data_IF_617838129714
#
_entry.id   IF_617838129714
#
_cell.length_a   1.000
_cell.length_b   1.000
_cell.length_c   1.000
_cell.angle_alpha   90.00
_cell.angle_beta   90.00
_cell.angle_gamma   90.00
#
_symmetry.space_group_name_H-M   'P 1'
#
loop_
_entity.id
_entity.type
_entity.pdbx_description
1 polymer ?
#
# COMPACT_ATOMS: atom_id res chain seq x y z
N UNK A 1 -7.80 -17.45 10.72
CA UNK A 1 -6.75 -16.84 10.90
C UNK A 1 -7.22 -15.82 11.11
N UNK A 2 -6.11 -15.27 12.34
CA UNK A 2 -6.53 -13.64 12.63
C UNK A 2 -5.79 -12.65 11.83
N UNK A 3 -6.18 -11.47 11.58
CA UNK A 3 -5.53 -10.53 10.87
C UNK A 3 -4.13 -10.03 11.62
N UNK A 4 -2.58 -10.13 11.29
CA UNK A 4 -1.91 -9.48 12.10
C UNK A 4 -1.57 -8.35 11.78
N UNK A 5 -1.90 -7.28 11.64
CA UNK A 5 -1.73 -5.65 11.60
C UNK A 5 -2.57 -5.62 13.36
N UNK A 6 -1.82 -5.10 13.57
CA UNK A 6 -2.27 -4.70 15.39
C UNK A 6 -3.08 -3.37 15.12
N UNK A 7 -4.25 -3.02 16.24
CA UNK A 7 -4.85 -2.03 17.04
C UNK A 7 -4.38 -1.06 17.39
N UNK A 8 -4.67 0.06 16.85
CA UNK A 8 -5.85 0.55 16.31
C UNK A 8 -5.80 0.93 14.87
N UNK A 9 -4.70 0.09 13.82
CA UNK A 9 -4.56 -0.03 12.90
C UNK A 9 -5.64 -0.78 12.01
N UNK A 10 -6.33 -0.64 10.62
CA UNK A 10 -6.75 -1.50 9.71
C UNK A 10 -5.98 -1.74 8.52
N UNK A 11 -6.26 -2.42 8.07
CA UNK A 11 -6.04 -3.10 6.22
C UNK A 11 -6.96 -1.85 5.74
N UNK A 12 -6.24 -0.71 4.97
CA UNK A 12 -7.11 -0.05 4.40
C UNK A 12 -5.85 0.46 2.95
N UNK A 13 -7.09 1.25 2.40
CA UNK A 13 -6.02 1.94 1.25
C UNK A 13 -6.86 3.44 0.82
N UNK A 14 -5.83 3.74 -0.35
CA UNK A 14 -6.44 5.78 -0.56
C UNK A 14 -6.90 5.57 -1.92
N UNK A 15 -8.10 6.49 -2.01
CA UNK A 15 -8.51 6.76 -3.38
C UNK A 15 -8.38 8.38 -3.53
N UNK A 16 -7.80 9.27 -4.45
CA UNK A 16 -7.78 10.35 -4.63
C UNK A 16 -9.23 10.94 -4.90
N UNK A 17 -10.03 11.85 -4.52
CA UNK A 17 -11.16 12.03 -4.59
C UNK A 17 -10.87 13.67 -4.58
N UNK A 18 -11.62 14.37 -5.67
CA UNK A 18 -11.71 15.77 -6.00
C UNK A 18 -12.63 16.86 -4.83
N UNK A 19 -12.30 17.60 -4.26
CA UNK A 19 -12.72 18.57 -3.80
C UNK A 19 -13.30 19.63 -4.89
N UNK A 20 -14.75 19.73 -4.39
CA UNK A 20 -15.38 21.18 -4.98
C UNK A 20 -15.40 22.26 -4.12
N UNK A 21 -15.26 23.68 -4.66
CA UNK A 21 -15.10 24.78 -4.38
C UNK A 21 -15.83 25.11 -3.09
N UNK A 22 -17.17 24.73 -3.02
CA UNK A 22 -18.06 24.54 -1.83
C UNK A 22 -17.51 24.06 -0.75
N UNK A 23 -16.93 22.43 -1.24
CA UNK A 23 -16.43 21.80 0.25
C UNK A 23 -15.35 22.01 0.54
N UNK A 24 -14.68 22.55 -0.94
CA UNK A 24 -13.19 23.36 0.01
C UNK A 24 -13.39 24.51 0.95
N UNK A 25 -15.05 25.35 0.71
CA UNK A 25 -15.31 26.88 1.56
C UNK A 25 -15.51 26.50 2.84
N UNK A 26 -16.35 24.76 3.04
CA UNK A 26 -16.90 24.73 3.86
C UNK A 26 -16.44 23.98 4.98
N UNK A 27 -15.38 22.85 4.92
CA UNK A 27 -13.94 21.96 5.35
C UNK A 27 -12.96 22.89 5.57
N UNK A 28 -12.45 24.11 5.15
CA UNK A 28 -11.22 24.52 5.78
C UNK A 28 -10.51 24.36 4.34
N UNK A 29 -10.69 23.49 3.18
CA UNK A 29 -9.84 22.73 3.02
C UNK A 29 -8.95 23.57 1.29
N UNK A 30 -8.01 23.95 1.55
CA UNK A 30 -7.06 24.60 0.27
C UNK A 30 -6.40 23.66 -0.30
N UNK A 31 -6.54 22.31 -0.75
CA UNK A 31 -6.31 21.34 -1.81
C UNK A 31 -7.98 21.36 -2.37
N UNK A 32 -7.42 21.15 -4.05
CA UNK A 32 -8.45 20.43 -4.59
C UNK A 32 -8.67 19.48 -4.84
N UNK A 33 -7.95 18.53 -3.95
CA UNK A 33 -8.41 17.08 -3.72
C UNK A 33 -8.44 16.40 -1.98
N UNK A 34 -8.94 15.17 -2.04
CA UNK A 34 -8.78 14.46 -0.18
C UNK A 34 -8.02 13.18 -0.97
N UNK A 35 -7.34 12.28 -0.12
CA UNK A 35 -7.19 10.94 -0.29
C UNK A 35 -7.97 10.23 1.14
N UNK A 36 -9.23 9.98 0.52
CA UNK A 36 -10.17 9.34 0.82
C UNK A 36 -9.61 7.30 1.49
N UNK A 37 -9.19 7.22 2.85
CA UNK A 37 -9.44 5.93 3.40
C UNK A 37 -10.38 5.03 3.13
N UNK A 38 -10.31 3.70 2.63
CA UNK A 38 -11.32 2.76 2.90
C UNK A 38 -10.42 1.68 2.57
N UNK A 39 -11.47 0.31 3.06
CA UNK A 39 -11.07 -0.86 2.82
C UNK A 39 -12.39 -1.35 2.18
N UNK A 40 -12.15 -2.66 1.77
CA UNK A 40 -13.09 -3.60 1.18
C UNK A 40 -13.03 -5.26 1.19
N UNK A 41 -13.93 -5.62 1.04
CA UNK A 41 -13.45 -7.31 0.62
C UNK A 41 -14.10 -7.97 -0.91
N UNK A 42 -13.43 -8.63 -1.22
CA UNK A 42 -14.27 -9.00 -2.59
C UNK A 42 -14.22 -10.54 -2.24
N UNK A 43 -15.16 -11.00 -2.67
CA UNK A 43 -14.98 -13.10 -2.49
C UNK A 43 -16.04 -13.41 -3.41
N UNK A 44 -15.48 -14.54 -3.86
CA UNK A 44 -15.40 -15.29 -5.10
C UNK A 44 -15.58 -16.64 -4.78
N UNK A 45 -16.43 -17.52 -5.93
CA UNK A 45 -16.51 -18.99 -5.26
C UNK A 45 -14.91 -19.89 -6.45
N UNK A 46 -14.59 -19.00 -6.75
CA UNK A 46 -13.86 -19.39 -7.69
C UNK A 46 -12.27 -19.04 -7.07
N UNK A 47 -11.25 -20.60 -6.73
CA UNK A 47 -10.09 -20.36 -6.49
C UNK A 47 -9.59 -19.01 -6.97
N UNK A 48 -8.96 -17.71 -5.83
CA UNK A 48 -8.29 -16.72 -6.70
C UNK A 48 -6.44 -17.00 -6.01
N UNK A 49 -5.90 -16.71 -7.11
CA UNK A 49 -4.05 -16.31 -6.71
C UNK A 49 -3.80 -15.03 -5.61
N UNK A 50 -3.40 -15.58 -4.99
CA UNK A 50 -3.15 -14.96 -3.23
C UNK A 50 -1.67 -14.16 -4.01
N UNK A 51 -1.59 -13.10 -3.35
CA UNK A 51 -0.34 -12.31 -3.47
C UNK A 51 0.61 -12.72 -2.31
N UNK A 52 2.13 -12.85 -2.28
CA UNK A 52 3.18 -13.46 -1.01
C UNK A 52 2.70 -12.40 -0.08
N UNK A 53 2.76 -11.02 -0.39
CA UNK A 53 2.57 -9.90 0.53
C UNK A 53 1.91 -8.87 -0.49
N UNK A 54 1.42 -7.92 0.45
CA UNK A 54 0.82 -6.59 -0.09
C UNK A 54 1.18 -5.58 0.84
N UNK A 55 1.16 -4.21 -0.81
CA UNK A 55 1.79 -3.18 0.34
C UNK A 55 0.54 -2.60 0.78
N UNK A 56 1.36 -1.99 2.35
CA UNK A 56 0.09 -1.84 3.26
C UNK A 56 0.20 -0.50 3.09
N UNK A 57 0.84 0.81 2.87
CA UNK A 57 1.07 1.65 2.72
C UNK A 57 1.45 2.61 1.48
N UNK A 58 1.61 3.87 1.72
CA UNK A 58 2.44 4.36 0.34
C UNK A 58 3.92 4.26 0.75
N UNK A 59 4.94 3.74 -0.21
CA UNK A 59 6.41 3.37 -0.16
C UNK A 59 7.09 4.53 -0.29
N UNK A 60 7.60 4.54 1.25
CA UNK A 60 8.86 5.39 1.27
C UNK A 60 9.84 5.31 0.56
N UNK A 61 9.80 6.91 -0.34
CA UNK A 61 10.98 6.64 -1.45
C UNK A 61 12.21 8.09 -0.96
N UNK A 62 13.17 7.52 -0.93
CA UNK A 62 15.06 8.25 -0.75
C UNK A 62 15.62 7.64 -1.80
N UNK A 63 16.09 8.55 -1.99
CA UNK A 63 17.78 8.24 -2.95
C UNK A 63 17.94 6.90 -2.60
N UNK A 64 18.29 6.69 -3.73
CA UNK A 64 19.44 4.81 -3.95
C UNK A 64 18.27 3.86 -2.52
N UNK A 65 16.73 4.12 -1.96
CA UNK A 65 16.51 3.50 -1.72
C UNK A 65 14.54 3.36 -1.76
N UNK A 66 13.65 2.79 -1.49
CA UNK A 66 12.72 2.42 -1.20
C UNK A 66 12.30 1.15 0.06
N UNK A 67 11.29 1.46 0.75
CA UNK A 67 11.13 1.61 1.73
C UNK A 67 9.71 0.82 1.81
N UNK A 68 9.17 -0.26 2.25
CA UNK A 68 7.82 -1.17 2.09
C UNK A 68 7.25 -1.82 3.40
N UNK A 69 6.38 -1.11 3.45
CA UNK A 69 5.56 -2.10 4.64
C UNK A 69 4.54 -2.59 4.28
N UNK A 70 4.65 -3.65 4.67
CA UNK A 70 3.92 -5.51 3.99
C UNK A 70 2.96 -6.12 4.33
N UNK A 71 2.33 -6.44 4.52
CA UNK A 71 1.06 -7.44 5.11
C UNK A 71 1.73 -9.23 4.35
N UNK A 72 2.31 -9.74 4.73
CA UNK A 72 2.72 -11.26 4.44
C UNK A 72 1.78 -12.37 4.48
N UNK A 73 2.27 -13.00 3.95
CA UNK A 73 1.41 -14.80 4.48
C UNK A 73 2.17 -15.22 6.06
N UNK A 74 3.35 -14.49 6.42
CA UNK A 74 3.73 -14.99 7.69
C UNK A 74 3.15 -13.79 9.31
N UNK A 75 3.13 -12.45 8.48
CA UNK A 75 2.66 -11.44 9.27
C UNK A 75 3.05 -10.23 8.38
N UNK A 76 3.14 -9.02 9.67
CA UNK A 76 3.91 -7.79 8.85
C UNK A 76 5.21 -7.54 8.72
N UNK A 77 5.44 -7.14 7.95
CA UNK A 77 6.89 -7.09 7.57
C UNK A 77 7.44 -5.46 7.11
N UNK A 78 8.73 -5.09 7.32
CA UNK A 78 9.45 -3.60 6.61
C UNK A 78 10.11 -4.26 5.30
N UNK A 79 10.44 -4.64 4.03
CA UNK A 79 11.34 -4.62 3.12
C UNK A 79 11.91 -3.12 2.64
N UNK A 80 13.34 -2.97 2.75
CA UNK A 80 14.23 -2.14 2.49
C UNK A 80 14.91 -2.51 0.85
N UNK A 81 14.51 -2.09 -0.29
CA UNK A 81 14.99 -2.41 -1.73
C UNK A 81 15.90 -1.78 -1.73
N UNK A 82 16.97 -1.48 -1.82
CA UNK A 82 18.27 -0.46 -2.36
C UNK A 82 18.62 -0.80 -3.66
N UNK A 83 19.26 0.20 -4.36
CA UNK A 83 19.53 0.19 -5.59
C UNK A 83 20.66 -0.05 -5.85
N UNK A 84 20.66 -1.73 -6.11
CA UNK A 84 21.24 -2.56 -6.65
C UNK A 84 21.31 -2.88 -8.08
N UNK A 85 21.55 -2.86 -9.16
CA UNK A 85 21.72 -3.06 -10.48
C UNK A 85 20.21 -3.95 -11.25
N UNK A 86 19.30 -3.96 -10.25
CA UNK A 86 18.15 -4.80 -9.69
C UNK A 86 16.83 -4.99 -10.64
N UNK A 87 15.93 -5.38 -10.96
CA UNK A 87 14.79 -5.62 -12.05
C UNK A 87 13.47 -4.91 -10.13
N UNK A 88 13.94 -5.95 -9.50
CA UNK A 88 13.19 -4.94 -7.86
C UNK A 88 13.50 -3.69 -7.61
N UNK A 89 14.25 -2.84 -7.86
CA UNK A 89 14.88 -1.65 -7.35
C UNK A 89 14.01 -0.65 -8.51
N UNK A 90 13.19 -1.06 -9.48
CA UNK A 90 12.18 -0.66 -10.70
C UNK A 90 10.95 -0.80 -10.22
N UNK A 91 10.97 -2.07 -9.87
CA UNK A 91 8.95 -2.40 -9.43
C UNK A 91 8.83 -1.72 -7.76
N UNK A 92 10.37 -1.75 -6.74
CA UNK A 92 9.65 -1.03 -5.94
C UNK A 92 9.33 0.87 -5.84
N UNK A 93 10.19 0.93 -6.75
CA UNK A 93 10.21 2.48 -7.40
C UNK A 93 8.78 2.53 -7.90
N UNK A 94 7.83 1.59 -8.51
CA UNK A 94 6.88 1.84 -9.25
C UNK A 94 5.46 1.32 -8.33
N UNK A 95 5.62 0.60 -7.30
CA UNK A 95 4.72 -0.14 -6.26
C UNK A 95 4.06 1.61 -5.75
N UNK A 96 2.87 1.24 -6.00
CA UNK A 96 1.79 1.52 -4.60
C UNK A 96 1.17 1.06 -3.62
N UNK A 97 0.42 2.13 -2.98
CA UNK A 97 -0.37 1.37 -1.65
C UNK A 97 -1.22 0.32 -2.33
N UNK A 98 -1.13 -1.20 -1.67
CA UNK A 98 -2.17 -1.46 -2.16
C UNK A 98 -1.31 -2.90 -3.03
N UNK A 99 -0.49 -2.68 -3.89
CA UNK A 99 0.13 -3.07 -4.77
C UNK A 99 0.86 -4.95 -4.08
N UNK A 100 0.57 -5.81 -5.21
CA UNK A 100 1.18 -6.66 -4.28
C UNK A 100 2.72 -6.84 -4.65
N UNK A 101 3.03 -7.60 -3.84
CA UNK A 101 4.60 -7.55 -3.95
C UNK A 101 4.98 -8.83 -3.70
N UNK A 102 6.37 -8.69 -4.26
CA UNK A 102 7.51 -10.72 -3.74
C UNK A 102 8.32 -10.14 -3.59
N UNK A 103 7.78 -11.22 -2.04
CA UNK A 103 9.28 -10.83 -1.30
C UNK A 103 10.45 -11.76 -1.55
N UNK A 104 11.32 -10.66 -1.47
CA UNK A 104 13.00 -10.90 -1.44
C UNK A 104 13.60 -12.00 -0.72
N UNK A 105 13.97 -13.35 -1.41
CA UNK A 105 14.32 -14.43 -0.63
C UNK A 105 13.43 -15.43 -0.76
N UNK A 106 12.47 -15.28 -1.25
CA UNK A 106 11.14 -16.47 -1.15
C UNK A 106 12.06 -17.61 -2.03
N UNK A 107 12.62 -18.31 -2.32
CA UNK A 107 12.47 -19.70 -3.54
C UNK A 107 11.22 -20.19 -3.23
#
# INVERSE_FOLDING_TARGET
MACPLPAPDWCHFAARLNRSKLQRRLKGGTLAFEDEKFSYVVVTRKQGARCRARVLRRPERAPHRVRLELCAVDGIRTEEVRQRTSSEYRSARKAKWGDAWNLSGAE
#
